data_IF_235054888031
#
_entry.id   IF_235054888031
#
_cell.length_a   1.000
_cell.length_b   1.000
_cell.length_c   1.000
_cell.angle_alpha   90.00
_cell.angle_beta   90.00
_cell.angle_gamma   90.00
#
_symmetry.space_group_name_H-M   'P 1'
#
loop_
_entity.id
_entity.type
_entity.pdbx_description
1 polymer ?
#
# COMPACT_ATOMS: atom_id res chain seq x y z
N UNK A 1 11.74 7.67 6.29
CA UNK A 1 10.46 7.31 5.18
C UNK A 1 11.37 5.96 4.60
N UNK A 2 10.66 4.75 5.05
CA UNK A 2 11.25 4.08 4.51
C UNK A 2 10.35 3.15 3.16
N UNK A 3 11.12 3.79 2.18
CA UNK A 3 11.07 3.51 0.89
C UNK A 3 10.68 2.32 0.00
N UNK A 4 10.84 1.09 0.74
CA UNK A 4 10.50 -0.37 0.42
C UNK A 4 9.57 -0.75 -0.62
N UNK A 5 8.40 -0.09 0.07
CA UNK A 5 6.86 -0.34 -0.45
C UNK A 5 6.63 0.64 -1.98
N UNK A 6 7.03 1.61 -1.87
CA UNK A 6 7.20 2.01 -3.16
C UNK A 6 7.83 1.39 -4.06
N UNK A 7 9.47 1.47 -3.85
CA UNK A 7 10.15 0.23 -4.58
C UNK A 7 10.06 -1.06 -5.15
N UNK A 8 8.99 -1.70 -4.09
CA UNK A 8 8.79 -3.22 -4.72
C UNK A 8 7.10 -2.98 -5.39
N UNK A 9 6.42 -2.38 -5.13
CA UNK A 9 5.05 -2.05 -5.34
C UNK A 9 4.86 -0.95 -6.48
N UNK A 10 5.51 0.30 -6.81
CA UNK A 10 5.26 1.15 -6.88
C UNK A 10 4.05 1.70 -6.38
N UNK A 11 3.81 1.53 -5.58
CA UNK A 11 2.89 3.05 -4.62
C UNK A 11 3.51 3.51 -3.51
N UNK A 12 3.20 4.99 -4.46
CA UNK A 12 3.55 6.11 -3.36
C UNK A 12 2.96 6.27 -2.06
N UNK A 13 3.24 6.77 -0.79
CA UNK A 13 2.52 7.16 0.84
C UNK A 13 1.74 5.67 0.84
N UNK A 14 2.19 4.83 0.94
CA UNK A 14 1.74 3.63 1.59
C UNK A 14 3.30 2.45 2.17
N UNK A 15 2.88 1.87 3.00
CA UNK A 15 3.57 1.01 3.85
C UNK A 15 3.53 -0.15 3.90
N UNK A 16 3.92 -1.38 3.70
CA UNK A 16 3.87 -2.59 4.04
C UNK A 16 4.01 -2.99 5.94
N UNK A 17 3.03 -3.01 5.90
CA UNK A 17 3.25 -3.63 7.45
C UNK A 17 3.27 -5.27 7.60
N UNK A 18 2.54 -5.85 7.41
CA UNK A 18 2.83 -7.23 7.25
C UNK A 18 2.66 -7.71 5.90
N UNK A 19 3.45 -9.18 6.01
CA UNK A 19 3.44 -10.14 5.09
C UNK A 19 2.49 -11.67 5.65
N UNK A 20 2.17 -12.52 5.00
CA UNK A 20 1.96 -13.74 5.32
C UNK A 20 1.35 -14.72 4.23
N UNK A 21 0.98 -15.85 4.75
CA UNK A 21 0.32 -16.88 3.49
C UNK A 21 -0.81 -17.22 3.75
N UNK A 22 -1.73 -17.30 2.90
CA UNK A 22 -2.92 -17.52 2.93
C UNK A 22 -2.95 -19.49 2.95
N UNK A 23 -4.22 -19.87 3.50
CA UNK A 23 -4.23 -21.28 2.82
C UNK A 23 -3.63 -22.04 1.44
N UNK A 24 -3.80 -21.07 0.86
CA UNK A 24 -4.08 -21.48 -0.88
C UNK A 24 -2.50 -20.94 -1.59
N UNK A 25 -1.63 -20.69 -0.54
CA UNK A 25 -0.39 -20.26 -0.50
C UNK A 25 0.17 -19.25 -1.14
N UNK A 26 -0.95 -18.19 -1.10
CA UNK A 26 -1.12 -16.44 -1.87
C UNK A 26 -0.62 -15.80 -0.38
N UNK A 27 0.45 -15.05 -0.84
CA UNK A 27 0.81 -14.12 -0.29
C UNK A 27 0.08 -12.95 -0.01
N UNK A 28 -0.40 -12.32 1.44
CA UNK A 28 -1.20 -11.71 1.60
C UNK A 28 -0.17 -10.70 2.08
N UNK A 29 -0.36 -9.40 1.97
CA UNK A 29 0.24 -8.30 1.78
C UNK A 29 -0.46 -7.20 2.53
N UNK A 30 -0.32 -6.55 3.57
CA UNK A 30 -1.29 -5.78 4.61
C UNK A 30 -0.78 -4.61 4.22
N UNK A 31 -1.24 -3.22 4.35
CA UNK A 31 -0.39 -1.69 3.91
C UNK A 31 -1.21 -0.84 4.72
N UNK A 32 -0.55 0.37 5.59
CA UNK A 32 -0.61 1.17 5.83
C UNK A 32 -0.17 2.99 5.10
N UNK A 33 -1.22 3.73 5.23
CA UNK A 33 -0.58 4.91 4.63
C UNK A 33 -0.08 5.05 5.44
N UNK A 34 1.41 5.86 4.82
CA UNK A 34 2.42 6.57 5.77
C UNK A 34 2.51 7.70 5.74
N UNK A 35 1.56 8.35 5.37
CA UNK A 35 1.28 10.03 6.01
C UNK A 35 -0.06 9.74 7.26
N UNK A 36 -0.04 9.59 8.32
CA UNK A 36 -1.17 10.07 9.13
C UNK A 36 -1.92 10.91 8.79
N UNK A 37 -1.58 12.18 8.34
CA UNK A 37 -2.28 12.99 7.87
C UNK A 37 -3.20 12.58 6.54
N UNK A 38 -2.53 11.65 6.02
CA UNK A 38 -3.40 11.86 4.01
C UNK A 38 -4.64 12.04 4.47
N UNK A 39 -5.20 11.25 5.74
CA UNK A 39 -6.68 11.41 5.26
C UNK A 39 -7.29 12.89 5.93
N UNK A 40 -6.35 13.96 5.90
CA UNK A 40 -6.77 15.44 6.45
C UNK A 40 -6.68 16.24 4.63
N UNK A 41 -7.86 16.64 5.01
CA UNK A 41 -8.41 17.70 3.58
C UNK A 41 -6.55 18.69 3.27
N UNK A 42 -5.92 19.03 2.64
CA UNK A 42 -4.91 19.55 2.02
C UNK A 42 -5.22 21.07 2.28
N UNK A 43 -6.74 21.21 2.06
CA UNK A 43 -6.67 23.12 2.10
C UNK A 43 -7.10 23.30 3.85
N UNK A 44 -7.63 22.71 4.29
CA UNK A 44 -8.14 23.26 5.67
C UNK A 44 -7.32 21.85 6.79
N UNK A 45 -6.85 21.12 6.42
CA UNK A 45 -6.22 19.98 7.52
C UNK A 45 -7.55 18.84 8.66
N UNK A 46 -8.78 19.81 8.33
CA UNK A 46 -9.66 18.80 8.91
C UNK A 46 -9.67 17.31 8.33
N UNK A 47 -9.48 16.40 9.31
CA UNK A 47 -9.48 14.80 8.64
C UNK A 47 -11.00 14.64 8.45
N UNK A 48 -11.27 13.95 7.01
CA UNK A 48 -12.61 12.69 6.73
C UNK A 48 -13.21 12.10 8.15
N UNK A 49 -13.74 11.87 8.72
CA UNK A 49 -14.48 10.99 9.44
C UNK A 49 -14.99 10.17 8.20
N UNK A 50 -15.39 10.32 7.39
CA UNK A 50 -16.56 9.63 5.79
C UNK A 50 -15.78 8.82 5.32
N UNK A 51 -15.97 7.70 4.43
CA UNK A 51 -15.19 6.87 3.57
C UNK A 51 -16.34 7.16 2.41
N UNK A 52 -15.46 7.83 1.47
CA UNK A 52 -16.25 7.28 0.36
C UNK A 52 -16.14 6.27 -0.56
N UNK A 53 -15.32 5.42 -0.19
CA UNK A 53 -15.68 4.30 -1.05
C UNK A 53 -13.88 3.29 -0.38
N UNK A 54 -13.42 2.33 -0.69
CA UNK A 54 -12.22 1.85 -0.68
C UNK A 54 -11.33 1.65 -1.91
N UNK A 55 -10.30 1.82 -2.15
CA UNK A 55 -9.74 1.67 -3.43
C UNK A 55 -9.59 0.03 -3.67
N UNK A 56 -9.93 -0.17 -4.72
CA UNK A 56 -9.48 -1.29 -5.00
C UNK A 56 -8.99 -1.94 -6.00
N UNK A 57 -7.22 -2.34 -6.16
CA UNK A 57 -6.70 -2.40 -7.03
C UNK A 57 -6.65 -3.93 -7.15
N UNK A 58 -6.58 -3.98 -8.51
CA UNK A 58 -6.37 -5.99 -8.45
C UNK A 58 -4.76 -5.54 -8.95
N UNK A 59 -4.20 -7.30 -8.67
CA UNK A 59 -3.02 -7.75 -8.50
C UNK A 59 -2.43 -7.14 -9.75
N UNK A 60 -2.82 -7.58 -10.70
CA UNK A 60 -2.47 -6.59 -12.27
C UNK A 60 -1.98 -5.19 -12.49
N UNK A 61 -2.76 -4.65 -11.89
CA UNK A 61 -2.90 -3.20 -11.50
C UNK A 61 -2.01 -2.59 -10.32
N UNK A 62 -1.37 -3.32 -9.44
CA UNK A 62 -0.30 -3.03 -8.65
C UNK A 62 1.32 -3.38 -9.65
N UNK A 63 2.18 -2.61 -9.87
CA UNK A 63 3.37 -2.27 -10.39
C UNK A 63 4.12 -3.62 -9.82
N UNK A 64 3.86 -4.40 -10.01
CA UNK A 64 4.73 -5.55 -8.75
C UNK A 64 5.58 -6.36 -10.42
N UNK A 65 7.08 -5.48 -11.08
CA UNK A 65 7.60 -5.52 -12.35
C UNK A 65 7.71 -6.73 -12.87
N UNK A 66 8.02 -7.07 -13.91
CA UNK A 66 8.10 -8.42 -15.11
C UNK A 66 9.28 -9.33 -14.41
N UNK A 67 10.01 -8.42 -13.86
CA UNK A 67 11.69 -9.04 -13.06
C UNK A 67 11.26 -9.76 -11.61
N UNK A 68 11.74 -10.51 -11.39
CA UNK A 68 12.43 -11.23 -10.34
C UNK A 68 12.62 -10.74 -9.18
N UNK A 69 12.21 -10.97 -7.95
CA UNK A 69 12.49 -10.21 -6.47
C UNK A 69 14.03 -10.81 -6.69
N UNK A 70 14.76 -10.16 -6.03
CA UNK A 70 16.14 -10.98 -5.68
C UNK A 70 16.43 -10.79 -4.13
N UNK A 71 16.18 -12.00 -3.23
CA UNK A 71 17.00 -12.01 -2.04
C UNK A 71 17.93 -11.85 -1.91
N UNK A 72 18.82 -11.18 -0.63
CA UNK A 72 19.67 -10.94 -0.51
C UNK A 72 20.40 -11.22 1.03
#
# INVERSE_FOLDING_TARGET
>A
MNQGTTVLFGLPGVRVHRVSMDSNGVRLVEFFTDDDRAAACPSCGVVSTSITGNAITKPKDIAYGEQSIQLQ
#
